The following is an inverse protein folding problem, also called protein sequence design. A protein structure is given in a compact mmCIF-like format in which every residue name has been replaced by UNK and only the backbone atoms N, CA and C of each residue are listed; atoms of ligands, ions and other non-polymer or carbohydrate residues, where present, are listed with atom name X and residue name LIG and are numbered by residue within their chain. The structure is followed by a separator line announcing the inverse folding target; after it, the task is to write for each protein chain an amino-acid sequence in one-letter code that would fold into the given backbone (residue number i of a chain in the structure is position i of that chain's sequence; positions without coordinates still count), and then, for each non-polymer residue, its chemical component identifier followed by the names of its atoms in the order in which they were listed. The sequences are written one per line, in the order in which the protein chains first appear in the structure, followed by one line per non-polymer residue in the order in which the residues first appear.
data_IF_420652747641
#
_entry.id   IF_420652747641
#
_cell.length_a   1.000
_cell.length_b   1.000
_cell.length_c   1.000
_cell.angle_alpha   90.00
_cell.angle_beta   90.00
_cell.angle_gamma   90.00
#
_symmetry.space_group_name_H-M   'P 1'
#
loop_
_entity.id
_entity.type
_entity.pdbx_description
1 polymer ?
#
# COMPACT_ATOMS: atom_id res chain seq x y z
N UNK A 1 -45.00 1.43 -84.18
CA UNK A 1 -45.28 2.38 -83.05
C UNK A 1 -46.22 2.20 -81.86
N UNK A 2 -45.90 2.11 -81.01
CA UNK A 2 -46.46 2.10 -79.62
C UNK A 2 -45.43 2.07 -78.38
N UNK A 3 -45.67 3.32 -77.98
CA UNK A 3 -45.31 4.11 -76.50
C UNK A 3 -46.04 3.23 -75.11
N UNK A 4 -44.99 2.92 -74.48
CA UNK A 4 -44.80 2.38 -73.18
C UNK A 4 -44.17 3.39 -72.80
N UNK A 5 -45.58 4.34 -71.63
CA UNK A 5 -45.28 5.41 -70.43
C UNK A 5 -45.13 4.68 -69.22
N UNK A 6 -44.35 4.46 -68.29
CA UNK A 6 -44.77 4.69 -66.61
C UNK A 6 -44.41 3.85 -65.79
N UNK A 7 -43.48 3.81 -64.91
CA UNK A 7 -42.94 2.92 -63.91
C UNK A 7 -41.61 3.70 -63.22
N UNK A 8 -42.03 4.48 -62.24
CA UNK A 8 -41.15 4.72 -60.98
C UNK A 8 -41.30 4.48 -60.39
N UNK A 9 -40.31 3.62 -60.05
CA UNK A 9 -39.87 2.49 -58.93
C UNK A 9 -39.14 3.58 -57.55
N UNK A 10 -40.14 3.65 -56.77
CA UNK A 10 -39.71 4.31 -56.00
C UNK A 10 -39.29 3.15 -54.58
N UNK A 11 -37.77 3.04 -54.60
CA UNK A 11 -37.35 2.00 -54.13
C UNK A 11 -35.91 2.26 -53.12
N UNK A 12 -36.58 2.89 -51.66
CA UNK A 12 -35.68 3.03 -50.58
C UNK A 12 -34.29 2.89 -51.04
N UNK A 13 -33.68 4.05 -50.91
CA UNK A 13 -32.48 4.38 -50.58
C UNK A 13 -31.73 3.47 -48.99
N UNK A 14 -30.92 2.33 -49.70
CA UNK A 14 -29.69 1.16 -48.72
C UNK A 14 -29.01 2.71 -47.74
N UNK A 15 -29.34 2.38 -46.66
CA UNK A 15 -28.83 3.37 -45.52
C UNK A 15 -27.06 2.48 -46.04
N UNK A 16 -26.08 3.68 -45.85
CA UNK A 16 -24.62 3.78 -46.48
C UNK A 16 -24.23 2.46 -45.03
N UNK A 17 -23.02 1.83 -45.24
CA UNK A 17 -22.80 1.65 -43.74
C UNK A 17 -22.19 2.39 -43.27
N UNK A 18 -21.80 3.51 -43.41
CA UNK A 18 -21.30 4.70 -43.05
C UNK A 18 -22.48 5.69 -42.12
N UNK A 19 -24.13 5.70 -43.15
CA UNK A 19 -24.95 5.54 -42.11
C UNK A 19 -25.26 5.10 -40.97
N UNK A 20 -25.61 3.91 -40.94
CA UNK A 20 -25.19 3.31 -39.52
C UNK A 20 -24.30 3.42 -38.80
N UNK A 21 -23.15 3.51 -38.89
CA UNK A 21 -22.04 4.13 -38.22
C UNK A 21 -22.43 5.63 -37.53
N UNK A 22 -22.79 6.14 -38.31
CA UNK A 22 -23.12 7.46 -37.48
C UNK A 22 -23.97 7.58 -36.71
N UNK A 23 -25.37 6.44 -36.84
CA UNK A 23 -26.47 6.23 -36.31
C UNK A 23 -26.06 5.29 -34.87
N UNK A 24 -24.79 4.46 -35.01
CA UNK A 24 -24.45 3.85 -33.65
C UNK A 24 -23.27 4.93 -32.96
N UNK A 25 -22.43 5.86 -33.25
CA UNK A 25 -21.93 6.81 -32.88
C UNK A 25 -22.64 7.57 -31.58
N UNK A 26 -23.89 8.13 -32.96
CA UNK A 26 -24.76 9.09 -32.22
C UNK A 26 -25.66 8.10 -30.91
N UNK A 27 -26.04 6.83 -30.68
CA UNK A 27 -26.23 6.41 -29.28
C UNK A 27 -25.32 6.24 -28.77
N UNK A 28 -24.68 5.96 -28.84
CA UNK A 28 -23.35 5.78 -27.58
C UNK A 28 -22.86 6.85 -27.10
N UNK A 29 -23.03 8.16 -28.56
CA UNK A 29 -22.66 9.62 -27.10
C UNK A 29 -24.13 9.69 -26.42
N UNK A 30 -25.41 9.27 -26.98
CA UNK A 30 -26.67 9.31 -25.78
C UNK A 30 -26.03 8.57 -24.68
N UNK A 31 -26.02 7.19 -25.13
CA UNK A 31 -25.66 6.50 -23.52
C UNK A 31 -24.44 7.18 -22.61
N UNK A 32 -23.28 7.71 -23.03
CA UNK A 32 -22.13 8.43 -22.76
C UNK A 32 -22.46 9.32 -21.45
N UNK A 33 -23.10 10.12 -22.36
CA UNK A 33 -24.08 11.09 -21.77
C UNK A 33 -25.28 10.91 -20.55
N UNK A 34 -25.78 9.54 -20.98
CA UNK A 34 -26.91 9.33 -19.60
C UNK A 34 -25.84 8.95 -18.75
N UNK A 35 -24.99 7.39 -19.23
CA UNK A 35 -24.18 7.30 -17.84
C UNK A 35 -23.51 8.25 -17.04
N UNK A 36 -23.04 9.14 -17.83
CA UNK A 36 -22.70 10.71 -16.91
C UNK A 36 -23.70 11.29 -16.08
N UNK A 37 -24.65 11.23 -16.61
CA UNK A 37 -25.73 12.35 -15.89
C UNK A 37 -26.35 11.32 -14.54
N UNK A 38 -26.38 9.88 -15.21
CA UNK A 38 -26.56 8.94 -13.78
C UNK A 38 -25.27 8.70 -12.77
N UNK A 39 -23.83 9.02 -13.08
CA UNK A 39 -23.33 9.06 -12.52
C UNK A 39 -23.05 10.10 -11.37
N UNK A 40 -23.19 11.25 -12.74
CA UNK A 40 -23.37 12.84 -11.85
C UNK A 40 -24.58 12.77 -10.60
N UNK A 41 -25.82 12.71 -10.92
CA UNK A 41 -26.97 12.68 -10.02
C UNK A 41 -27.09 11.42 -9.21
N UNK A 42 -26.88 10.38 -9.65
CA UNK A 42 -26.76 9.37 -8.92
C UNK A 42 -26.13 8.94 -7.48
N UNK A 43 -24.94 9.96 -7.16
CA UNK A 43 -23.99 10.12 -6.23
C UNK A 43 -24.83 10.55 -4.81
N UNK A 44 -25.98 11.46 -5.21
CA UNK A 44 -27.08 11.88 -3.64
C UNK A 44 -27.72 10.51 -3.56
N UNK A 45 -27.89 9.55 -4.08
CA UNK A 45 -28.85 8.45 -3.59
C UNK A 45 -28.30 7.30 -3.27
N UNK A 46 -26.88 7.22 -2.78
CA UNK A 46 -26.40 5.90 -2.27
C UNK A 46 -25.38 6.33 -0.77
N UNK A 47 -26.26 6.07 0.34
CA UNK A 47 -25.74 5.59 1.23
C UNK A 47 -25.46 4.23 2.07
N UNK A 48 -24.54 4.29 1.69
CA UNK A 48 -23.80 3.07 2.63
C UNK A 48 -23.17 2.88 4.22
N UNK A 49 -24.52 2.20 5.12
CA UNK A 49 -24.87 1.85 6.21
C UNK A 49 -24.37 0.47 6.58
N UNK A 50 -24.55 -0.23 7.57
CA UNK A 50 -23.43 -1.57 8.13
C UNK A 50 -25.02 -2.56 7.95
N UNK A 51 -25.75 -2.47 6.76
CA UNK A 51 -26.86 -3.10 6.41
C UNK A 51 -27.06 -3.34 5.28
N UNK A 52 -26.09 -3.07 4.29
CA UNK A 52 -26.17 -3.17 2.83
C UNK A 52 -27.01 -1.79 1.91
N UNK A 53 -26.89 -1.71 0.64
CA UNK A 53 -27.61 -1.33 -0.33
C UNK A 53 -28.89 -0.35 0.30
N UNK A 54 -29.30 0.49 0.43
CA UNK A 54 -30.63 0.71 0.96
C UNK A 54 -30.95 2.09 -0.34
N UNK A 55 -32.35 2.09 -1.08
CA UNK A 55 -32.57 3.05 -2.15
C UNK A 55 -33.89 3.88 -1.56
N UNK A 56 -33.75 5.10 -1.20
CA UNK A 56 -34.45 5.95 -0.69
C UNK A 56 -35.51 7.09 -1.90
N UNK A 57 -36.42 7.04 -1.76
CA UNK A 57 -37.05 8.14 -2.57
C UNK A 57 -37.88 8.51 -2.06
N UNK A 58 -38.14 10.16 -2.46
CA UNK A 58 -38.16 11.11 -1.94
C UNK A 58 -39.68 11.59 -1.62
N UNK A 59 -40.75 10.10 -1.41
CA UNK A 59 -42.22 10.44 -1.81
C UNK A 59 -42.70 9.76 -0.83
N UNK A 60 -42.97 9.97 0.41
CA UNK A 60 -43.49 9.81 1.95
C UNK A 60 -42.99 10.21 2.76
N UNK A 61 -43.23 11.61 2.77
CA UNK A 61 -43.83 12.28 3.54
C UNK A 61 -45.36 12.19 4.16
N UNK A 62 -45.13 11.16 5.36
CA UNK A 62 -46.13 11.10 6.08
C UNK A 62 -46.51 10.63 6.99
N UNK A 63 -47.32 12.22 8.26
CA UNK A 63 -46.98 11.83 9.36
C UNK A 63 -47.41 11.09 10.28
N UNK A 64 -46.48 11.00 11.69
CA UNK A 64 -46.81 10.94 13.14
C UNK A 64 -45.69 11.35 13.92
N UNK A 65 -46.39 12.37 14.66
CA UNK A 65 -46.33 12.87 15.63
C UNK A 65 -45.42 12.30 17.41
N UNK A 66 -45.02 13.34 18.18
CA UNK A 66 -44.46 12.89 19.23
C UNK A 66 -45.14 12.31 20.38
N UNK A 67 -44.37 11.69 20.85
CA UNK A 67 -44.98 11.39 22.59
C UNK A 67 -43.32 11.59 23.34
N UNK A 68 -43.70 13.22 24.11
CA UNK A 68 -42.89 12.99 25.41
C UNK A 68 -43.02 12.41 26.26
N UNK A 69 -42.58 11.39 27.39
CA UNK A 69 -42.73 11.19 28.73
C UNK A 69 -41.43 11.64 29.10
N UNK A 70 -41.61 12.52 30.38
CA UNK A 70 -40.63 13.06 31.32
C UNK A 70 -40.41 11.64 32.09
N UNK A 71 -39.23 11.36 32.47
CA UNK A 71 -39.20 10.95 33.69
C UNK A 71 -37.76 11.15 34.51
N UNK A 72 -37.92 11.58 36.18
CA UNK A 72 -36.79 12.42 36.78
C UNK A 72 -35.52 11.08 37.53
N UNK A 73 -34.34 12.32 37.31
CA UNK A 73 -33.74 12.03 38.22
C UNK A 73 -33.02 10.67 39.38
N UNK A 74 -32.09 9.96 39.48
CA UNK A 74 -32.14 9.58 41.00
C UNK A 74 -30.14 9.53 40.83
N UNK A 75 -29.45 10.61 41.01
CA UNK A 75 -28.19 10.64 41.13
C UNK A 75 -28.23 9.57 42.80
N UNK A 76 -27.04 8.88 42.31
CA UNK A 76 -26.76 7.75 43.24
C UNK A 76 -25.24 7.87 43.65
N UNK A 77 -24.99 8.76 44.81
CA UNK A 77 -23.67 8.74 45.54
C UNK A 77 -23.85 7.85 46.33
N UNK A 78 -22.63 7.00 45.89
CA UNK A 78 -22.23 6.08 46.69
C UNK A 78 -20.61 6.58 47.62
N UNK A 79 -20.50 7.33 48.77
CA UNK A 79 -19.23 7.37 49.51
C UNK A 79 -18.89 6.33 50.13
N UNK A 80 -17.92 6.20 50.80
CA UNK A 80 -17.35 4.85 50.93
C UNK A 80 -17.59 4.41 52.37
N UNK A 81 -17.35 3.38 52.81
CA UNK A 81 -16.70 2.71 54.40
C UNK A 81 -15.58 2.88 54.57
N UNK A 82 -15.01 3.69 55.28
CA UNK A 82 -13.36 3.56 55.98
C UNK A 82 -13.04 2.58 56.48
N UNK A 83 -11.65 2.29 56.52
CA UNK A 83 -11.07 1.94 57.21
C UNK A 83 -10.28 0.28 56.28
N UNK A 84 -9.42 1.22 55.79
CA UNK A 84 -8.26 0.54 56.05
C UNK A 84 -6.61 0.54 55.46
N UNK A 85 -5.37 0.97 55.86
CA UNK A 85 -4.34 1.28 55.68
C UNK A 85 -3.64 1.72 54.28
N UNK A 86 -3.40 2.81 54.53
CA UNK A 86 -1.95 3.36 53.64
C UNK A 86 -1.35 2.37 52.67
N UNK A 87 -1.23 1.66 51.80
CA UNK A 87 -0.09 1.60 51.03
C UNK A 87 0.29 2.84 49.80
N UNK A 88 0.69 3.61 49.94
CA UNK A 88 1.32 4.19 48.95
C UNK A 88 1.97 3.82 47.79
N UNK A 89 1.62 2.65 46.92
CA UNK A 89 2.52 2.00 46.29
C UNK A 89 2.84 3.24 45.09
N UNK A 90 3.80 3.48 45.20
CA UNK A 90 4.59 4.71 44.45
C UNK A 90 4.97 3.96 43.02
N UNK A 91 3.78 4.29 41.94
CA UNK A 91 3.86 3.72 40.82
C UNK A 91 5.37 3.30 40.28
N UNK A 92 5.71 2.04 40.00
CA UNK A 92 7.01 2.08 39.26
C UNK A 92 7.24 2.93 37.86
N UNK A 93 8.59 3.42 38.46
CA UNK A 93 8.94 4.40 37.32
C UNK A 93 9.47 3.22 36.50
N UNK A 94 8.46 3.22 35.19
CA UNK A 94 8.89 2.23 34.53
C UNK A 94 7.89 2.08 33.37
N UNK A 95 6.55 2.24 33.50
CA UNK A 95 5.88 1.63 32.65
C UNK A 95 5.62 2.97 31.74
N UNK A 96 6.46 2.75 30.57
CA UNK A 96 6.78 3.35 28.82
C UNK A 96 5.08 2.55 28.96
N UNK A 97 4.17 3.18 28.87
CA UNK A 97 2.85 2.94 27.99
C UNK A 97 3.41 3.36 26.38
N UNK A 98 3.61 2.29 25.83
CA UNK A 98 4.09 2.26 24.52
C UNK A 98 2.96 2.75 23.88
N UNK A 99 3.20 4.09 23.36
CA UNK A 99 2.87 5.23 23.00
C UNK A 99 2.02 4.19 21.57
N UNK A 100 0.93 3.85 21.21
CA UNK A 100 0.25 3.16 20.21
C UNK A 100 0.99 3.85 18.58
N UNK A 101 1.65 3.48 17.64
CA UNK A 101 2.63 4.02 16.62
C UNK A 101 0.57 4.12 15.99
N UNK A 102 0.50 5.33 15.62
CA UNK A 102 -0.25 5.51 15.05
C UNK A 102 0.16 6.57 13.37
N UNK A 103 0.62 5.61 12.32
CA UNK A 103 1.32 6.01 11.07
C UNK A 103 -0.11 7.14 9.85
N UNK A 104 0.39 7.75 9.54
CA UNK A 104 -0.47 8.02 8.19
C UNK A 104 0.61 8.27 7.27
N UNK A 105 0.52 7.72 5.83
CA UNK A 105 1.40 7.88 4.73
C UNK A 105 0.26 8.89 4.12
N UNK A 106 1.74 9.98 3.71
CA UNK A 106 1.41 11.54 3.13
C UNK A 106 2.21 11.60 1.61
N UNK A 107 2.07 12.10 0.61
CA UNK A 107 2.76 12.86 -0.71
C UNK A 107 4.14 13.20 0.03
N UNK A 108 5.29 12.68 -0.20
CA UNK A 108 6.69 13.36 -0.18
C UNK A 108 6.27 14.92 -0.39
N UNK A 109 5.69 15.93 -1.60
CA UNK A 109 5.24 16.69 -1.48
C UNK A 109 4.65 17.98 -0.49
N UNK A 110 4.08 17.27 0.68
CA UNK A 110 3.55 17.50 1.74
C UNK A 110 4.58 17.83 2.56
N UNK A 111 5.74 17.10 3.29
CA UNK A 111 6.72 17.79 3.84
C UNK A 111 7.17 18.56 2.56
N UNK A 112 7.89 18.95 1.61
CA UNK A 112 8.13 20.23 0.77
C UNK A 112 7.66 20.93 0.72
N UNK A 113 6.29 20.61 1.08
CA UNK A 113 5.31 22.02 1.01
C UNK A 113 5.04 22.78 2.30
N UNK A 114 6.07 21.84 3.64
CA UNK A 114 5.34 21.80 4.88
C UNK A 114 4.18 21.56 5.01
N UNK A 115 3.23 21.02 4.86
CA UNK A 115 1.48 20.96 4.93
C UNK A 115 1.74 19.68 5.98
N UNK A 116 2.51 18.62 5.80
CA UNK A 116 2.51 17.21 6.64
C UNK A 116 2.44 17.46 7.98
N UNK A 117 2.98 18.51 8.72
CA UNK A 117 2.70 18.85 9.59
C UNK A 117 1.43 19.22 10.59
N UNK A 118 0.34 19.87 9.57
CA UNK A 118 -1.15 20.07 9.93
C UNK A 118 -1.84 18.68 9.52
N UNK A 119 -1.41 17.88 8.60
CA UNK A 119 -2.47 16.72 8.11
C UNK A 119 -2.35 15.90 8.77
N UNK A 120 -1.21 15.61 9.79
CA UNK A 120 -0.73 14.53 10.82
C UNK A 120 -1.33 15.14 11.80
N UNK A 121 -1.79 16.30 12.30
CA UNK A 121 -1.99 16.78 13.79
C UNK A 121 -3.62 16.22 13.57
N UNK A 122 -4.53 16.67 12.25
CA UNK A 122 -5.69 16.29 12.08
C UNK A 122 -5.94 14.92 11.96
N UNK A 123 -5.18 14.26 11.48
CA UNK A 123 -5.06 12.52 11.77
C UNK A 123 -4.84 12.33 13.02
N UNK A 124 -4.07 13.37 13.98
CA UNK A 124 -3.93 12.48 15.35
C UNK A 124 -2.71 11.34 15.11
N UNK A 125 -1.78 11.45 14.03
CA UNK A 125 -1.03 10.76 13.81
C UNK A 125 -0.14 10.84 14.38
N UNK A 126 1.16 10.46 15.03
CA UNK A 126 2.51 10.15 15.50
C UNK A 126 3.85 9.60 14.56
N UNK A 127 3.61 9.57 13.54
CA UNK A 127 4.25 8.73 12.81
C UNK A 127 4.24 9.33 11.24
N UNK A 128 5.27 9.31 10.73
CA UNK A 128 4.50 9.97 9.28
C UNK A 128 5.55 8.69 8.01
N UNK A 129 4.45 8.24 7.55
CA UNK A 129 4.93 6.81 5.71
C UNK A 129 5.06 7.62 4.99
N UNK A 130 6.18 7.87 4.29
CA UNK A 130 6.61 8.43 3.03
C UNK A 130 6.87 7.12 2.16
N UNK A 131 5.99 7.51 0.95
CA UNK A 131 6.52 6.27 -0.48
C UNK A 131 7.92 6.84 -1.10
N UNK A 132 8.70 6.06 -0.57
CA UNK A 132 10.09 6.82 -1.42
C UNK A 132 10.53 5.95 -2.42
N UNK A 133 10.02 4.65 -2.44
CA UNK A 133 10.39 4.11 -4.26
C UNK A 133 9.25 3.15 -4.15
N UNK A 134 8.35 3.94 -5.18
CA UNK A 134 7.03 3.08 -5.88
C UNK A 134 7.89 1.86 -6.87
N UNK A 135 6.36 1.21 -6.83
CA UNK A 135 6.33 -0.20 -7.95
C UNK A 135 6.61 0.48 -9.05
N UNK A 136 6.61 1.46 -10.22
CA UNK A 136 7.31 1.76 -11.46
C UNK A 136 8.11 2.15 -10.98
N UNK A 137 9.11 2.01 -9.85
CA UNK A 137 11.00 2.68 -9.81
C UNK A 137 11.18 3.91 -9.64
N UNK A 138 10.23 4.55 -9.82
CA UNK A 138 10.12 5.93 -9.53
C UNK A 138 11.03 6.35 -8.02
N UNK A 139 11.58 7.11 -7.65
CA UNK A 139 11.84 8.24 -6.35
C UNK A 139 11.57 9.32 -5.81
N UNK A 140 11.21 9.20 -4.68
CA UNK A 140 10.31 10.48 -4.15
C UNK A 140 11.46 10.81 -3.70
N UNK A 141 13.28 10.97 -3.63
CA UNK A 141 14.06 11.62 -2.98
C UNK A 141 14.98 11.78 -4.36
N UNK A 142 15.87 12.92 -4.56
CA UNK A 142 17.08 12.88 -5.20
C UNK A 142 18.77 11.98 -5.10
N UNK A 143 18.47 10.81 -5.79
CA UNK A 143 19.20 9.60 -5.31
C UNK A 143 20.51 9.88 -5.86
N UNK A 144 21.84 9.68 -5.87
CA UNK A 144 22.78 9.79 -6.36
C UNK A 144 23.90 8.60 -6.76
N UNK A 145 23.06 7.52 -6.75
CA UNK A 145 23.45 6.30 -7.08
C UNK A 145 23.20 6.30 -9.17
N UNK A 146 24.76 6.12 -9.47
CA UNK A 146 24.71 6.74 -11.10
C UNK A 146 23.69 5.79 -11.78
N UNK A 147 23.12 4.43 -11.60
CA UNK A 147 21.76 4.26 -12.04
C UNK A 147 20.46 4.99 -11.74
N UNK A 148 20.35 4.72 -10.67
CA UNK A 148 19.06 6.07 -10.60
C UNK A 148 18.80 7.54 -11.13
N UNK A 149 20.30 8.11 -11.35
CA UNK A 149 20.40 9.54 -12.03
C UNK A 149 20.53 9.30 -13.66
N UNK A 150 21.28 7.80 -14.21
CA UNK A 150 21.47 7.60 -15.55
C UNK A 150 20.14 7.35 -16.26
N UNK A 151 19.17 6.86 -15.37
CA UNK A 151 17.65 5.86 -15.89
C UNK A 151 16.47 7.24 -15.41
N UNK A 152 17.02 8.25 -15.03
CA UNK A 152 16.14 9.25 -14.74
C UNK A 152 14.87 9.13 -13.66
N UNK A 153 15.02 8.30 -12.85
CA UNK A 153 13.97 7.62 -11.65
C UNK A 153 14.00 8.90 -10.65
N UNK A 154 15.37 9.06 -10.66
CA UNK A 154 15.44 10.51 -9.28
C UNK A 154 14.82 11.01 -9.25
N UNK A 155 14.28 11.76 -8.28
CA UNK A 155 13.68 12.97 -7.62
C UNK A 155 14.33 14.57 -8.39
N UNK A 156 13.27 15.09 -9.51
CA UNK A 156 13.50 16.33 -10.00
C UNK A 156 12.99 17.71 -9.13
N UNK A 157 12.22 17.33 -7.60
CA UNK A 157 11.91 18.38 -7.43
C UNK A 157 13.31 19.56 -6.35
N UNK A 158 12.99 19.88 -6.64
CA UNK A 158 14.05 20.94 -6.19
C UNK A 158 14.36 21.11 -4.25
N UNK A 159 15.00 20.82 -3.58
CA UNK A 159 15.62 21.46 -2.31
C UNK A 159 14.53 19.35 -0.90
N UNK A 160 14.51 18.53 -2.10
CA UNK A 160 13.47 17.46 -1.26
C UNK A 160 14.66 17.11 -0.45
N UNK A 161 15.78 16.73 -0.79
CA UNK A 161 16.69 15.89 0.33
C UNK A 161 16.57 16.78 1.83
N UNK A 162 16.99 18.01 1.44
CA UNK A 162 16.93 19.22 2.47
C UNK A 162 15.66 18.90 3.35
N UNK A 163 14.66 19.37 2.57
CA UNK A 163 13.15 19.33 3.29
C UNK A 163 13.28 17.66 3.87
N UNK A 164 13.47 16.70 3.30
CA UNK A 164 13.45 15.71 4.29
C UNK A 164 14.18 15.32 5.31
N UNK A 165 16.13 15.62 5.46
CA UNK A 165 16.29 15.83 6.47
C UNK A 165 16.15 16.78 7.37
N UNK A 166 15.73 17.91 7.56
CA UNK A 166 15.20 18.80 7.95
C UNK A 166 14.06 18.24 8.96
N UNK A 167 12.89 17.57 8.34
CA UNK A 167 11.70 16.77 8.60
C UNK A 167 12.09 15.64 9.08
N UNK A 168 13.20 14.76 9.31
CA UNK A 168 13.30 13.43 9.49
C UNK A 168 14.44 14.26 11.15
N UNK A 169 14.89 15.38 11.41
CA UNK A 169 15.24 16.13 12.32
C UNK A 169 14.01 16.64 14.08
N UNK A 170 12.91 16.06 13.57
CA UNK A 170 11.67 16.64 14.48
C UNK A 170 11.62 14.96 14.83
N UNK A 171 10.36 15.62 15.72
CA UNK A 171 10.04 14.72 16.94
C UNK A 171 8.83 13.55 16.76
N UNK A 172 8.25 13.58 15.03
CA UNK A 172 7.34 12.75 14.38
C UNK A 172 8.42 11.52 14.21
N UNK A 173 7.95 10.35 13.78
CA UNK A 173 8.98 9.36 13.68
C UNK A 173 8.24 8.61 12.12
N UNK A 174 9.41 8.67 11.38
CA UNK A 174 9.38 8.84 9.88
C UNK A 174 9.82 7.44 9.57
N UNK A 175 9.21 6.80 8.48
CA UNK A 175 9.06 5.68 7.96
C UNK A 175 9.19 5.84 6.41
N UNK A 176 10.29 5.90 5.98
CA UNK A 176 10.27 5.50 4.26
C UNK A 176 10.07 3.93 3.73
N UNK A 177 9.14 3.95 2.93
CA UNK A 177 8.30 2.63 2.69
C UNK A 177 9.24 2.40 1.39
N UNK A 178 9.61 1.18 0.29
CA UNK A 178 10.58 1.09 -0.48
C UNK A 178 9.87 -0.03 -1.05
N UNK A 179 9.61 -0.27 -2.49
CA UNK A 179 8.71 -1.11 -3.34
C UNK A 179 10.05 -2.07 -3.96
N UNK A 180 10.40 -3.22 -3.03
CA UNK A 180 12.09 -3.50 -3.68
C UNK A 180 12.06 -4.14 -5.37
N UNK A 181 11.63 -5.44 -5.22
CA UNK A 181 12.00 -6.16 -6.46
C UNK A 181 11.02 -6.04 -7.30
N UNK A 182 9.60 -5.72 -7.61
CA UNK A 182 8.53 -4.83 -8.23
C UNK A 182 8.96 -3.75 -8.43
N UNK A 183 9.85 -3.69 -9.72
CA UNK A 183 9.79 -2.64 -10.66
C UNK A 183 9.90 -2.50 -12.03
N UNK A 184 9.27 -1.51 -12.66
CA UNK A 184 8.81 -1.64 -13.95
C UNK A 184 10.28 -0.94 -15.12
N UNK A 185 10.50 0.13 -14.01
CA UNK A 185 11.89 0.51 -14.62
C UNK A 185 12.96 -0.04 -14.59
N UNK A 186 13.81 -0.29 -13.59
CA UNK A 186 15.15 -1.21 -13.31
C UNK A 186 15.15 -2.41 -14.80
N UNK A 187 14.63 -3.12 -14.46
CA UNK A 187 14.47 -4.62 -15.24
C UNK A 187 14.36 -4.66 -16.91
N UNK A 188 13.52 -3.11 -17.20
CA UNK A 188 13.22 -2.73 -18.57
C UNK A 188 14.98 -2.00 -19.10
N UNK A 189 15.36 -1.08 -18.73
CA UNK A 189 16.80 -0.72 -18.73
C UNK A 189 18.01 -1.74 -19.06
N UNK A 190 17.90 -2.61 -17.44
CA UNK A 190 18.95 -3.11 -17.30
C UNK A 190 18.25 -4.58 -17.31
N UNK A 191 18.19 -5.61 -18.58
CA UNK A 191 17.54 -6.97 -18.91
C UNK A 191 18.54 -8.35 -17.93
N UNK A 192 19.76 -7.36 -17.60
CA UNK A 192 20.38 -8.58 -16.54
C UNK A 192 20.39 -8.48 -14.66
N UNK A 193 19.05 -7.44 -14.47
CA UNK A 193 18.09 -7.37 -13.56
C UNK A 193 17.42 -8.21 -13.35
N UNK A 194 16.62 -8.02 -14.65
CA UNK A 194 15.56 -8.77 -14.89
C UNK A 194 14.95 -10.12 -14.38
N UNK A 195 13.84 -10.71 -14.01
CA UNK A 195 12.98 -11.75 -13.69
C UNK A 195 12.85 -12.19 -15.34
N UNK A 196 12.75 -13.29 -15.30
CA UNK A 196 12.64 -13.78 -17.25
C UNK A 196 11.53 -14.64 -17.27
N UNK A 197 11.23 -14.28 -18.40
CA UNK A 197 9.72 -15.57 -18.62
C UNK A 197 10.64 -15.84 -20.48
N UNK A 198 9.68 -17.12 -20.80
CA UNK A 198 9.89 -17.18 -22.50
C UNK A 198 9.73 -16.40 -23.57
N UNK A 199 8.74 -15.09 -22.66
CA UNK A 199 8.10 -14.01 -23.91
C UNK A 199 9.27 -12.14 -23.16
N UNK A 200 9.95 -12.81 -22.66
CA UNK A 200 10.69 -11.31 -22.19
C UNK A 200 11.04 -11.24 -20.81
N UNK A 201 10.76 -10.01 -20.27
CA UNK A 201 10.94 -9.65 -19.00
C UNK A 201 9.15 -10.41 -18.38
N UNK A 202 9.48 -10.87 -16.86
CA UNK A 202 8.28 -11.86 -16.95
C UNK A 202 7.26 -10.28 -16.20
N UNK A 203 6.15 -10.52 -16.20
CA UNK A 203 5.24 -9.61 -15.59
C UNK A 203 4.56 -10.78 -14.54
N UNK A 204 3.82 -9.52 -13.30
CA UNK A 204 3.31 -9.96 -12.65
C UNK A 204 1.31 -9.65 -13.00
N UNK A 205 0.44 -9.58 -12.43
CA UNK A 205 -1.31 -9.59 -12.68
C UNK A 205 -0.95 -8.07 -12.67
N UNK A 206 -0.47 -7.49 -11.97
CA UNK A 206 -0.48 -5.95 -12.45
C UNK A 206 0.33 -5.01 -14.02
N UNK A 207 0.85 -6.37 -14.43
CA UNK A 207 1.65 -5.97 -15.68
C UNK A 207 2.96 -5.42 -15.60
N UNK A 208 3.61 -5.24 -13.94
CA UNK A 208 4.91 -4.41 -14.22
C UNK A 208 5.82 -5.49 -14.06
N UNK A 209 7.12 -5.00 -14.39
CA UNK A 209 7.95 -6.10 -14.24
C UNK A 209 8.75 -5.95 -12.51
N UNK A 210 9.76 -6.97 -12.63
CA UNK A 210 10.19 -7.19 -11.84
C UNK A 210 11.71 -7.75 -11.48
N UNK A 211 12.43 -7.26 -10.64
CA UNK A 211 13.86 -7.39 -11.15
C UNK A 211 14.12 -9.06 -9.85
N UNK A 212 15.24 -9.39 -9.93
CA UNK A 212 15.40 -11.26 -9.84
C UNK A 212 16.33 -11.13 -8.68
N UNK A 213 15.78 -11.32 -7.35
CA UNK A 213 16.19 -11.51 -6.19
C UNK A 213 17.75 -12.31 -6.45
N UNK A 214 18.04 -13.59 -7.08
CA UNK A 214 19.21 -13.48 -7.64
C UNK A 214 20.43 -12.95 -8.23
N UNK A 215 19.94 -11.53 -9.01
CA UNK A 215 20.88 -10.50 -9.77
C UNK A 215 21.49 -9.86 -8.40
N UNK A 216 23.19 -9.95 -8.38
CA UNK A 216 23.84 -8.99 -7.72
C UNK A 216 23.46 -7.41 -7.66
N UNK A 217 23.44 -7.68 -9.11
CA UNK A 217 23.13 -5.80 -9.62
C UNK A 217 22.03 -5.38 -9.04
N UNK A 218 20.54 -6.16 -9.37
CA UNK A 218 19.76 -5.52 -8.52
C UNK A 218 19.30 -5.37 -6.83
N UNK A 219 20.46 -6.46 -6.23
CA UNK A 219 19.95 -6.32 -5.03
C UNK A 219 21.84 -5.08 -4.65
N UNK A 220 22.74 -4.79 -5.49
CA UNK A 220 22.96 -3.71 -4.90
C UNK A 220 23.15 -2.65 -4.86
N UNK A 221 22.13 -2.24 -6.15
CA UNK A 221 21.23 -0.96 -6.77
C UNK A 221 20.40 -1.14 -4.64
N UNK A 222 19.34 -1.89 -4.59
CA UNK A 222 18.15 -1.33 -3.90
C UNK A 222 18.92 -1.01 -2.30
N UNK A 223 20.20 -2.26 -1.94
CA UNK A 223 20.19 -2.14 -0.88
C UNK A 223 20.89 -0.41 -0.59
N UNK A 224 22.24 0.11 -2.29
CA UNK A 224 22.57 1.83 -2.08
C UNK A 224 21.20 2.51 -1.82
N UNK A 225 20.60 2.61 -2.59
CA UNK A 225 19.32 3.30 -1.92
C UNK A 225 18.71 3.13 -0.78
N UNK A 226 18.51 2.31 -0.03
CA UNK A 226 18.04 1.88 1.38
C UNK A 226 19.29 3.12 2.04
N UNK A 227 20.59 2.46 1.56
CA UNK A 227 21.44 3.13 2.53
C UNK A 227 21.46 4.90 2.34
N UNK A 228 21.42 5.24 1.01
CA UNK A 228 20.59 6.46 1.09
C UNK A 228 19.20 7.14 2.00
N UNK A 229 18.88 6.65 1.61
CA UNK A 229 17.68 6.66 3.07
C UNK A 229 18.07 6.68 4.08
N UNK A 230 18.34 5.85 4.52
CA UNK A 230 19.32 5.95 6.10
C UNK A 230 19.93 6.77 6.80
N UNK A 231 20.77 7.10 5.47
CA UNK A 231 21.88 8.23 5.37
C UNK A 231 20.69 9.78 5.84
N UNK A 232 19.75 10.12 5.01
CA UNK A 232 18.42 11.13 4.78
C UNK A 232 17.64 10.98 6.09
N UNK A 233 18.00 10.20 7.10
CA UNK A 233 18.18 10.08 8.64
C UNK A 233 16.57 9.73 8.98
N UNK A 234 15.67 8.96 7.83
CA UNK A 234 14.64 8.14 8.35
C UNK A 234 15.20 7.19 9.52
N UNK A 235 13.87 6.94 10.34
CA UNK A 235 14.10 6.28 11.39
C UNK A 235 13.54 4.58 11.29
N UNK A 236 13.07 4.32 10.47
CA UNK A 236 12.43 3.12 10.05
C UNK A 236 12.28 2.87 8.14
N UNK A 237 12.62 1.97 7.64
CA UNK A 237 12.52 1.27 6.34
C UNK A 237 11.51 0.62 6.27
N UNK A 238 10.52 0.38 5.65
CA UNK A 238 9.45 -0.75 5.59
C UNK A 238 9.83 -1.28 3.55
N UNK A 239 10.56 -2.49 3.87
CA UNK A 239 10.84 -3.01 2.61
C UNK A 239 9.52 -3.80 1.88
N UNK A 240 8.80 -2.62 1.38
CA UNK A 240 7.68 -3.72 0.23
C UNK A 240 8.33 -4.42 -0.91
N UNK A 241 7.55 -5.65 -0.71
CA UNK A 241 7.61 -6.81 -2.06
C UNK A 241 9.30 -7.04 -2.12
N UNK A 242 10.23 -7.45 -0.79
CA UNK A 242 11.55 -7.75 -0.59
C UNK A 242 11.81 -9.07 -1.07
N UNK A 243 11.15 -9.57 -2.00
CA UNK A 243 11.45 -11.24 -2.11
C UNK A 243 10.83 -11.71 -3.42
N UNK A 244 10.83 -13.17 -3.89
CA UNK A 244 10.31 -13.38 -5.38
C UNK A 244 9.14 -13.49 -5.64
N UNK A 245 8.19 -12.93 -6.50
CA UNK A 245 6.85 -12.86 -6.58
C UNK A 245 5.79 -14.42 -6.28
N UNK A 246 4.81 -14.20 -5.59
CA UNK A 246 4.16 -15.34 -5.17
C UNK A 246 2.59 -15.24 -5.78
N UNK A 247 2.27 -14.06 -6.98
CA UNK A 247 1.29 -14.18 -7.86
C UNK A 247 1.70 -14.17 -9.24
N UNK A 248 0.18 -14.04 -9.75
CA UNK A 248 0.55 -14.15 -11.32
C UNK A 248 1.03 -14.97 -11.99
N UNK A 249 1.19 -15.29 -13.55
CA UNK A 249 1.65 -16.87 -13.84
C UNK A 249 3.29 -16.69 -13.75
N UNK A 250 3.38 -17.54 -12.18
CA UNK A 250 5.24 -18.01 -11.86
C UNK A 250 5.14 -19.32 -13.01
N UNK A 251 4.52 -20.05 -13.22
CA UNK A 251 4.85 -21.09 -14.41
C UNK A 251 5.33 -20.48 -15.73
N UNK A 252 5.54 -19.12 -16.08
CA UNK A 252 5.93 -18.26 -17.03
C UNK A 252 7.65 -17.95 -16.97
N UNK A 253 8.23 -18.37 -15.77
CA UNK A 253 8.94 -17.46 -15.26
C UNK A 253 9.65 -18.67 -15.30
N UNK A 254 11.30 -18.22 -15.91
CA UNK A 254 12.40 -19.26 -16.33
C UNK A 254 12.96 -19.92 -15.25
N UNK A 255 13.12 -21.19 -15.32
CA UNK A 255 13.55 -22.25 -14.33
C UNK A 255 14.92 -21.97 -14.23
N UNK A 256 15.96 -20.98 -13.77
CA UNK A 256 17.08 -20.91 -13.20
C UNK A 256 17.34 -20.42 -11.88
N UNK A 257 18.58 -20.35 -11.51
CA UNK A 257 18.71 -19.37 -10.02
C UNK A 257 18.04 -20.44 -8.92
N UNK A 258 17.37 -19.68 -8.66
CA UNK A 258 16.59 -19.96 -6.79
C UNK A 258 15.23 -20.25 -7.72
N UNK A 259 15.07 -20.84 -8.70
CA UNK A 259 13.83 -21.21 -9.15
C UNK A 259 14.20 -22.36 -9.78
N UNK A 260 15.55 -22.91 -10.15
CA UNK A 260 15.85 -24.75 -10.75
C UNK A 260 16.26 -24.87 -9.13
N UNK A 261 16.86 -23.94 -8.49
CA UNK A 261 17.30 -25.22 -6.71
C UNK A 261 16.78 -24.88 -5.79
N UNK A 262 15.67 -24.44 -5.77
CA UNK A 262 14.64 -23.84 -4.35
C UNK A 262 15.55 -22.91 -3.33
N UNK A 263 16.76 -22.41 -4.00
CA UNK A 263 17.21 -21.95 -2.85
C UNK A 263 16.67 -20.22 -2.76
N UNK A 264 15.35 -19.99 -2.63
CA UNK A 264 14.71 -18.48 -2.74
C UNK A 264 15.07 -18.42 -1.41
N UNK A 265 14.96 -19.02 0.03
CA UNK A 265 15.12 -18.23 1.18
C UNK A 265 16.90 -17.58 1.25
N UNK A 266 17.76 -18.21 0.75
CA UNK A 266 19.33 -17.98 1.02
C UNK A 266 19.49 -16.38 0.09
N UNK A 267 18.56 -16.96 -1.52
CA UNK A 267 18.97 -15.39 -2.49
C UNK A 267 18.09 -14.14 -1.57
N UNK A 268 17.18 -14.45 -0.71
CA UNK A 268 16.22 -13.11 -0.01
C UNK A 268 17.40 -12.94 1.28
N UNK A 269 17.39 -13.74 2.21
CA UNK A 269 18.67 -13.52 3.39
C UNK A 269 20.05 -12.65 2.61
N UNK A 270 20.47 -13.30 1.35
CA UNK A 270 21.95 -11.85 0.85
C UNK A 270 21.51 -11.23 0.53
N UNK A 271 20.05 -10.70 0.18
CA UNK A 271 19.49 -9.57 -0.06
C UNK A 271 19.16 -8.73 1.06
N UNK A 272 18.90 -9.03 2.33
CA UNK A 272 18.44 -8.54 3.25
C UNK A 272 19.77 -8.06 4.23
N UNK A 273 20.59 -8.91 4.45
CA UNK A 273 21.98 -9.13 5.02
C UNK A 273 22.42 -7.81 4.47
N UNK A 274 22.48 -7.46 3.08
CA UNK A 274 23.30 -6.76 2.34
C UNK A 274 22.51 -5.20 2.63
N UNK A 275 21.12 -4.93 3.04
CA UNK A 275 20.30 -3.83 3.20
C UNK A 275 20.92 -3.72 4.41
N UNK A 276 20.56 -4.46 5.44
CA UNK A 276 21.14 -4.65 7.00
C UNK A 276 22.39 -3.58 7.11
N UNK A 277 23.36 -4.28 6.66
CA UNK A 277 24.60 -3.50 6.57
C UNK A 277 24.99 -1.99 5.85
N UNK A 278 23.62 -1.94 4.87
CA UNK A 278 24.00 -0.33 4.70
C UNK A 278 22.88 0.24 5.51
N UNK A 279 22.48 0.09 6.16
CA UNK A 279 21.59 1.14 6.84
C UNK A 279 22.31 0.68 8.69
N UNK A 280 22.65 -0.31 8.98
CA UNK A 280 23.16 -0.29 10.33
C UNK A 280 24.02 1.03 10.62
N UNK A 281 24.84 1.72 9.93
CA UNK A 281 25.43 2.64 10.85
C UNK A 281 24.87 4.30 10.81
N UNK A 282 23.34 4.40 10.82
CA UNK A 282 22.15 5.45 11.00
C UNK A 282 21.20 4.33 12.38
N UNK A 283 21.57 3.35 12.50
CA UNK A 283 20.41 3.03 13.59
C UNK A 283 19.14 2.74 12.92
N UNK A 284 18.76 2.99 11.58
CA UNK A 284 17.85 3.04 11.10
C UNK A 284 17.38 1.75 11.15
N UNK A 285 15.82 1.24 11.16
CA UNK A 285 15.21 0.21 11.84
C UNK A 285 14.31 -0.24 10.85
N UNK A 286 14.99 -1.77 10.14
CA UNK A 286 14.54 -2.38 9.08
C UNK A 286 13.33 -3.65 9.77
N UNK A 287 12.10 -3.13 8.77
CA UNK A 287 10.87 -3.38 8.63
C UNK A 287 10.43 -4.05 7.49
N UNK A 288 9.54 -5.14 7.27
CA UNK A 288 9.65 -5.71 5.70
C UNK A 288 7.90 -6.21 5.86
N UNK A 289 7.31 -5.60 4.60
CA UNK A 289 5.52 -6.10 4.53
C UNK A 289 5.64 -7.27 4.13
N UNK A 290 4.81 -8.07 4.46
CA UNK A 290 4.63 -9.82 4.34
C UNK A 290 2.75 -9.56 3.76
N UNK A 291 2.71 -10.20 2.62
CA UNK A 291 1.69 -10.68 1.83
C UNK A 291 0.86 -11.65 2.83
N UNK A 292 -0.96 -12.01 2.41
CA UNK A 292 -1.43 -12.92 3.21
C UNK A 292 -0.71 -14.13 2.53
N UNK A 293 -0.72 -14.30 1.23
CA UNK A 293 -0.06 -15.09 0.46
C UNK A 293 1.30 -15.60 0.74
N UNK A 294 2.09 -15.03 0.89
CA UNK A 294 3.23 -15.04 1.82
C UNK A 294 3.17 -16.03 2.94
N UNK A 295 2.49 -15.33 3.63
CA UNK A 295 2.36 -15.71 5.26
C UNK A 295 1.84 -17.76 4.74
N UNK A 296 0.92 -17.66 4.02
CA UNK A 296 -0.32 -19.02 4.32
C UNK A 296 0.55 -19.95 3.26
N UNK A 297 1.52 -19.49 2.21
CA UNK A 297 2.76 -20.35 2.09
C UNK A 297 3.78 -20.58 2.27
N UNK A 298 3.81 -20.57 3.92
CA UNK A 298 5.10 -20.41 4.37
C UNK A 298 6.32 -19.89 3.99
N UNK A 299 6.34 -18.47 3.02
CA UNK A 299 8.24 -18.54 2.69
C UNK A 299 8.09 -19.47 1.48
N UNK A 300 7.77 -20.11 1.02
CA UNK A 300 8.55 -21.60 0.38
C UNK A 300 8.74 -21.21 -0.86
N UNK A 301 8.36 -20.25 -2.00
CA UNK A 301 8.02 -20.03 -3.17
C UNK A 301 8.67 -18.58 -3.05
N UNK A 302 8.27 -17.38 -2.19
CA UNK A 302 8.65 -16.05 -1.93
C UNK A 302 10.48 -15.90 -1.35
N UNK A 303 10.87 -16.85 -0.66
CA UNK A 303 12.02 -17.12 0.26
C UNK A 303 12.25 -16.13 1.61
N UNK A 304 10.62 -15.52 2.03
CA UNK A 304 10.24 -14.80 3.04
C UNK A 304 9.65 -16.11 3.91
N UNK A 305 10.79 -16.93 4.74
CA UNK A 305 10.53 -18.06 5.55
C UNK A 305 10.35 -17.22 6.95
N UNK A 306 9.78 -17.54 8.16
CA UNK A 306 9.37 -17.24 9.12
C UNK A 306 11.21 -17.01 10.06
N UNK A 307 12.06 -17.96 9.80
CA UNK A 307 13.48 -18.24 10.24
C UNK A 307 14.07 -16.30 9.33
N UNK A 308 13.71 -16.24 8.33
CA UNK A 308 14.28 -15.05 7.47
C UNK A 308 13.23 -13.71 8.36
N UNK A 309 12.08 -13.47 8.62
CA UNK A 309 11.58 -12.59 9.17
C UNK A 309 12.39 -12.62 10.28
N UNK A 310 12.07 -13.37 11.59
CA UNK A 310 12.74 -13.47 12.83
C UNK A 310 14.34 -12.56 12.61
N UNK A 311 15.08 -13.49 11.99
CA UNK A 311 16.68 -12.68 12.24
C UNK A 311 16.68 -11.15 11.65
N UNK A 312 15.87 -11.01 10.36
CA UNK A 312 16.13 -9.93 9.39
C UNK A 312 15.02 -8.79 9.60
N UNK A 313 13.86 -8.56 10.49
CA UNK A 313 12.79 -8.07 10.23
C UNK A 313 12.82 -7.39 11.94
N UNK A 314 12.83 -6.54 12.23
CA UNK A 314 12.46 -5.83 13.42
C UNK A 314 11.10 -5.68 13.55
N UNK A 315 10.54 -5.23 12.78
CA UNK A 315 8.94 -5.10 12.63
C UNK A 315 8.50 -5.86 11.14
N UNK A 316 7.46 -6.45 11.47
CA UNK A 316 6.27 -7.40 10.20
C UNK A 316 5.16 -6.58 9.93
N UNK A 317 5.06 -5.82 8.70
CA UNK A 317 4.04 -5.13 8.43
C UNK A 317 3.07 -6.00 7.42
N UNK A 318 2.11 -6.49 8.29
CA UNK A 318 0.70 -6.79 7.76
C UNK A 318 -0.44 -6.85 7.54
N UNK A 319 -1.31 -6.63 6.80
CA UNK A 319 -2.50 -6.32 5.87
C UNK A 319 -3.62 -6.95 7.09
N UNK A 320 -4.27 -6.37 7.73
CA UNK A 320 -5.67 -6.56 8.58
C UNK A 320 -6.18 -8.25 8.31
N UNK A 321 -6.46 -8.70 7.66
CA UNK A 321 -7.03 -9.74 7.12
C UNK A 321 -5.98 -11.13 7.45
N UNK A 322 -4.96 -10.88 7.55
CA UNK A 322 -3.58 -11.52 7.20
C UNK A 322 -3.07 -11.87 8.99
N UNK A 323 -3.54 -11.03 9.88
CA UNK A 323 -2.79 -10.61 11.02
C UNK A 323 -3.15 -12.19 11.93
N UNK A 324 -4.10 -12.84 11.65
CA UNK A 324 -4.52 -14.08 12.67
C UNK A 324 -3.72 -15.52 11.91
N UNK A 325 -3.83 -15.29 10.99
CA UNK A 325 -2.89 -16.16 9.91
C UNK A 325 -1.45 -16.25 10.31
N UNK A 326 -1.01 -15.29 10.69
CA UNK A 326 0.65 -15.26 10.97
C UNK A 326 0.71 -15.50 12.00
N UNK A 327 -0.16 -15.20 13.09
CA UNK A 327 -0.41 -15.60 14.70
C UNK A 327 -0.53 -17.02 14.63
N UNK A 328 -1.55 -17.67 13.89
CA UNK A 328 -1.56 -19.37 13.61
C UNK A 328 -0.64 -20.03 13.46
N UNK A 329 0.19 -19.57 12.51
CA UNK A 329 0.95 -20.26 11.06
C UNK A 329 2.61 -20.45 12.34
N UNK A 330 2.37 -19.61 13.24
CA UNK A 330 4.06 -19.52 13.76
C UNK A 330 3.85 -19.17 15.05
N UNK A 331 3.46 -20.80 15.84
CA UNK A 331 3.46 -20.75 17.43
C UNK A 331 5.22 -21.23 17.60
N UNK A 332 6.04 -20.88 17.00
CA UNK A 332 7.31 -20.38 17.70
C UNK A 332 7.71 -19.31 17.01
N UNK A 333 7.55 -18.76 15.82
CA UNK A 333 8.03 -17.23 15.49
C UNK A 333 7.15 -15.97 15.42
N UNK A 334 6.07 -16.16 16.73
CA UNK A 334 5.35 -15.02 16.73
C UNK A 334 6.18 -14.32 17.89
N UNK A 335 6.82 -14.92 19.15
CA UNK A 335 7.27 -14.65 20.49
C UNK A 335 8.11 -13.61 20.60
N UNK A 336 8.89 -13.14 19.31
CA UNK A 336 9.70 -11.94 19.15
C UNK A 336 9.42 -10.82 18.31
N UNK A 337 8.63 -11.43 17.43
CA UNK A 337 8.30 -10.21 16.16
C UNK A 337 6.99 -9.15 16.28
N UNK A 338 7.40 -7.40 16.16
CA UNK A 338 6.53 -6.68 16.08
C UNK A 338 5.90 -6.77 15.73
N UNK A 339 4.46 -6.84 15.42
CA UNK A 339 3.52 -6.85 13.94
C UNK A 339 2.71 -5.44 14.38
N UNK A 340 2.75 -4.64 12.80
CA UNK A 340 2.36 -3.50 12.64
C UNK A 340 1.08 -3.78 11.84
N UNK A 341 0.06 -3.54 12.19
CA UNK A 341 -1.40 -3.64 11.43
C UNK A 341 -1.46 -2.58 10.31
N UNK A 342 -1.50 -3.17 9.23
CA UNK A 342 -2.30 -1.98 7.98
C UNK A 342 -3.47 -1.98 7.94
N UNK A 343 -4.28 -0.60 8.03
CA UNK A 343 -5.09 -0.40 7.42
C UNK A 343 -5.55 1.02 6.70
N UNK A 344 -6.70 0.02 5.27
CA UNK A 344 -6.27 1.16 4.41
C UNK A 344 -7.78 2.06 4.77
N UNK A 345 -7.83 3.44 4.64
CA UNK A 345 -8.96 4.12 5.00
C UNK A 345 -9.62 4.14 3.84
N UNK A 346 -11.22 5.14 4.18
CA UNK A 346 -11.89 5.53 2.71
C UNK A 346 -11.24 6.10 2.03
N UNK A 347 -10.49 6.46 2.06
CA UNK A 347 -9.56 7.03 0.48
C UNK A 347 -8.24 6.07 0.11
N UNK A 348 -8.14 4.83 0.56
CA UNK A 348 -7.44 4.01 0.22
C UNK A 348 -6.03 4.29 0.35
N UNK A 349 -5.61 5.12 1.58
CA UNK A 349 -4.26 5.40 2.31
C UNK A 349 -4.08 4.40 3.38
N UNK A 350 -2.83 4.20 3.59
CA UNK A 350 -2.67 2.77 4.83
C UNK A 350 -2.02 3.48 5.37
N UNK A 351 -2.40 3.00 7.05
CA UNK A 351 -2.53 3.49 8.16
C UNK A 351 -1.42 2.11 9.05
N UNK A 352 -0.61 2.42 9.80
CA UNK A 352 0.20 1.40 10.90
C UNK A 352 -0.89 1.67 11.85
N UNK A 353 -1.36 0.56 12.63
CA UNK A 353 -1.87 0.94 13.76
C UNK A 353 -1.50 -0.37 14.92
N UNK A 354 -0.95 0.35 15.63
CA UNK A 354 -0.61 -0.71 16.79
C UNK A 354 0.66 -0.98 16.83
N UNK A 355 1.44 -1.82 17.79
CA UNK A 355 2.47 -2.85 17.73
C UNK A 355 1.53 -3.76 18.58
N UNK A 356 1.42 -4.85 18.23
CA UNK A 356 0.95 -6.06 18.97
C UNK A 356 2.40 -6.94 19.21
N UNK A 357 2.30 -6.99 20.74
CA UNK A 357 3.24 -7.97 21.32
C UNK A 357 3.46 -9.67 20.28
N UNK A 358 4.81 -9.76 20.15
CA UNK A 358 4.42 -10.67 19.76
C UNK A 358 4.57 -12.10 20.89
N UNK A 359 3.34 -12.71 20.59
CA UNK A 359 2.92 -13.83 21.57
C UNK A 359 3.54 -14.73 21.83
#
# INVERSE_FOLDING_TARGET
MGRFRGGYSSYRGRRTVTDILKWIAIVLGVLVVLLVGVLVFGQDYLVFTDNGLQWRTPLASGEQKEQTQEQQDVNVVIQPPAGSQDTQEEPPAGSQTSQEMKAQELPVSAVVDGTAQGLLEQAGANALILEMKDSQGQLGWSSQLPLAVQDGVTSSQAGVNEALQTWNQGEIYTIAKVCCFRDNTMPYQHNSMALRANYGNWRDEQKLRWMNPDSQEAVDYLAGLCGELAQLGFDELVLECPAFPTQGNLEAIQTDGSYASGAFATAVEHFLAQVEQAVEPYGTVLSLQVTRDQVEQQGAVSGLTGAVLEQYAQRVWVEENAVSQLLESGEDASARLQIVQLQTNDQGTWNALGLLPGT
#
